data_IF_005986733070
#
_entry.id   IF_005986733070
#
_cell.length_a   1.000
_cell.length_b   1.000
_cell.length_c   1.000
_cell.angle_alpha   90.00
_cell.angle_beta   90.00
_cell.angle_gamma   90.00
#
_symmetry.space_group_name_H-M   'P 1'
#
loop_
_entity.id
_entity.type
_entity.pdbx_description
1 polymer ?
#
# COMPACT_ATOMS: atom_id res chain seq x y z
N UNK A 1 -4.11 -14.69 10.37
CA UNK A 1 -3.43 -14.82 8.49
C UNK A 1 -3.10 -12.88 8.68
N UNK A 2 -2.05 -12.96 8.20
CA UNK A 2 -1.81 -11.40 8.22
C UNK A 2 -1.80 -11.19 6.79
N UNK A 3 -2.42 -9.98 6.44
CA UNK A 3 -2.79 -9.49 5.17
C UNK A 3 -1.76 -8.63 5.34
N UNK A 4 -0.96 -8.65 4.45
CA UNK A 4 0.17 -7.70 3.80
C UNK A 4 -0.18 -7.56 2.62
N UNK A 5 -0.04 -6.39 1.66
CA UNK A 5 -0.27 -6.70 0.09
C UNK A 5 1.01 -5.52 -0.44
N UNK A 6 2.24 -5.34 0.40
CA UNK A 6 3.38 -4.56 0.36
C UNK A 6 4.55 -5.56 0.51
N UNK A 7 5.64 -5.67 -0.72
CA UNK A 7 6.94 -6.60 -0.11
C UNK A 7 8.07 -6.00 -0.51
N UNK A 8 8.01 -4.38 -0.78
CA UNK A 8 9.23 -3.93 -0.67
C UNK A 8 8.96 -2.33 -0.69
N UNK A 9 9.83 -1.60 0.06
CA UNK A 9 9.50 -0.28 -0.11
C UNK A 9 10.91 0.21 -0.86
N UNK A 10 10.73 1.15 -2.22
CA UNK A 10 12.07 1.17 -2.68
C UNK A 10 12.40 2.51 -2.72
N UNK A 11 11.81 3.34 -2.72
CA UNK A 11 12.03 4.84 -2.28
C UNK A 11 10.87 5.30 -1.30
N UNK A 12 11.60 6.46 -0.48
CA UNK A 12 10.22 7.17 0.17
C UNK A 12 11.40 8.25 0.50
N UNK A 13 10.49 9.67 0.88
CA UNK A 13 10.46 10.70 1.70
C UNK A 13 9.89 11.08 2.41
N UNK A 14 10.44 11.25 3.61
CA UNK A 14 9.05 11.55 5.11
C UNK A 14 8.08 12.39 4.34
N UNK A 15 6.97 12.28 4.83
CA UNK A 15 5.90 12.85 4.83
C UNK A 15 5.78 13.77 2.99
N UNK A 16 6.37 12.57 2.35
CA UNK A 16 5.72 13.52 1.09
C UNK A 16 4.97 12.31 -0.10
N UNK A 17 5.87 11.19 0.22
CA UNK A 17 5.98 10.06 -0.97
C UNK A 17 6.20 9.01 -0.80
N UNK A 18 5.81 7.74 -1.34
CA UNK A 18 6.43 6.27 -1.12
C UNK A 18 6.37 5.19 -2.26
N UNK A 19 7.13 4.88 -2.55
CA UNK A 19 7.37 4.04 -4.11
C UNK A 19 7.33 2.88 -3.23
N UNK A 20 6.85 1.38 -3.83
CA UNK A 20 6.93 0.21 -2.92
C UNK A 20 5.90 -0.55 -4.46
N UNK A 21 6.31 -1.85 -4.27
CA UNK A 21 5.54 -3.13 -4.92
C UNK A 21 5.23 -4.15 -3.84
N UNK A 22 4.24 -4.60 -5.18
CA UNK A 22 3.64 -5.93 -4.47
C UNK A 22 3.77 -7.01 -5.57
N UNK A 23 4.75 -8.02 -5.52
CA UNK A 23 4.56 -9.33 -5.97
C UNK A 23 3.58 -10.16 -6.25
N UNK A 24 2.92 -10.36 -7.21
CA UNK A 24 1.35 -11.06 -6.82
C UNK A 24 2.22 -12.73 -7.50
N UNK A 25 1.29 -14.07 -7.13
CA UNK A 25 1.37 -15.02 -7.70
C UNK A 25 0.38 -15.80 -7.84
N UNK A 26 0.33 -16.90 -8.35
CA UNK A 26 -1.11 -17.74 -8.82
C UNK A 26 -1.91 -18.44 -7.66
N UNK A 27 -0.94 -18.85 -6.73
CA UNK A 27 -0.98 -19.40 -5.32
C UNK A 27 -2.18 -18.52 -5.21
N UNK A 28 -1.85 -17.02 -4.84
CA UNK A 28 -2.22 -16.21 -3.94
C UNK A 28 -4.30 -16.50 -4.19
N UNK A 29 -4.77 -16.52 -2.86
CA UNK A 29 -5.97 -17.29 -2.98
C UNK A 29 -6.81 -16.08 -2.77
N UNK A 30 -6.99 -14.71 -3.63
CA UNK A 30 -7.87 -13.79 -3.69
C UNK A 30 -8.47 -13.68 -4.99
N UNK A 31 -7.41 -14.52 -5.96
CA UNK A 31 -7.99 -14.06 -7.15
C UNK A 31 -9.33 -14.60 -7.68
N UNK A 32 -10.16 -13.81 -8.33
CA UNK A 32 -11.51 -13.60 -9.29
C UNK A 32 -11.29 -14.11 -10.10
N UNK A 33 -12.28 -14.97 -10.48
CA UNK A 33 -12.21 -15.42 -12.07
C UNK A 33 -13.32 -15.02 -12.71
N UNK A 34 -12.04 -14.52 -14.26
CA UNK A 34 -13.13 -13.95 -15.04
C UNK A 34 -12.89 -14.51 -16.66
N UNK A 35 -13.87 -14.47 -17.65
CA UNK A 35 -14.07 -15.17 -18.80
C UNK A 35 -12.34 -15.27 -19.55
N UNK A 36 -11.44 -14.15 -19.32
CA UNK A 36 -10.05 -14.10 -19.83
C UNK A 36 -8.75 -14.36 -18.46
N UNK A 37 -9.29 -15.11 -17.97
CA UNK A 37 -8.73 -15.89 -16.97
C UNK A 37 -8.69 -15.03 -15.51
N UNK A 38 -7.76 -15.28 -14.17
CA UNK A 38 -8.06 -14.80 -12.86
C UNK A 38 -7.41 -13.62 -12.95
N UNK A 39 -7.95 -12.47 -12.28
CA UNK A 39 -7.54 -11.04 -12.08
C UNK A 39 -7.90 -10.83 -10.60
N UNK A 40 -7.06 -9.69 -10.33
CA UNK A 40 -6.80 -9.12 -8.22
C UNK A 40 -8.03 -8.06 -8.34
N UNK A 41 -8.90 -8.72 -7.52
CA UNK A 41 -10.17 -7.54 -7.27
C UNK A 41 -9.46 -6.16 -7.01
N UNK A 42 -10.53 -5.19 -7.42
CA UNK A 42 -9.58 -3.81 -7.28
C UNK A 42 -9.57 -3.13 -6.48
N UNK A 43 -10.63 -3.78 -5.48
CA UNK A 43 -10.37 -3.48 -3.82
C UNK A 43 -9.33 -3.70 -3.11
N UNK A 44 -8.61 -4.90 -3.63
CA UNK A 44 -7.22 -5.01 -3.12
C UNK A 44 -6.07 -4.31 -3.66
N UNK A 45 -6.61 -4.42 -5.39
CA UNK A 45 -5.22 -3.13 -5.40
C UNK A 45 -5.59 -1.75 -5.26
N UNK A 46 -6.86 -1.47 -4.80
CA UNK A 46 -6.69 -0.23 -3.66
C UNK A 46 -5.77 -0.19 -2.43
N UNK A 47 -6.05 -1.40 -1.61
CA UNK A 47 -5.81 -1.77 -0.42
C UNK A 47 -4.31 -2.13 -0.69
N UNK A 48 -3.85 -2.27 -1.69
CA UNK A 48 -2.09 -2.49 -1.52
C UNK A 48 -1.24 -1.13 -1.79
N UNK A 49 -2.33 0.17 -2.08
CA UNK A 49 -1.77 1.17 -2.71
C UNK A 49 -2.43 2.51 -1.13
N UNK A 50 -3.21 2.25 -0.49
CA UNK A 50 -3.56 2.29 0.78
C UNK A 50 -2.58 1.89 1.91
N UNK A 51 -2.11 0.66 2.01
CA UNK A 51 -1.09 0.01 2.74
C UNK A 51 0.49 0.60 3.06
N UNK A 52 0.72 0.81 1.06
CA UNK A 52 2.03 1.79 0.91
C UNK A 52 1.62 3.26 1.15
N UNK A 53 0.83 3.97 1.74
CA UNK A 53 0.40 5.42 2.29
C UNK A 53 0.50 5.30 4.00
N UNK A 54 0.13 3.66 4.42
CA UNK A 54 0.24 3.43 5.46
C UNK A 54 1.60 3.32 6.52
N UNK A 55 2.65 2.66 5.31
CA UNK A 55 4.08 2.95 5.07
C UNK A 55 4.85 3.97 5.19
N UNK A 56 4.30 5.33 4.19
CA UNK A 56 4.80 6.37 4.33
C UNK A 56 4.37 7.17 6.08
N UNK A 57 2.91 6.73 6.59
CA UNK A 57 2.63 7.49 7.89
C UNK A 57 3.29 7.14 8.74
N UNK A 58 3.93 5.67 8.97
CA UNK A 58 4.43 5.30 10.04
C UNK A 58 6.26 5.47 9.81
N UNK A 59 6.59 5.59 8.67
CA UNK A 59 7.89 5.84 8.54
C UNK A 59 8.42 7.24 8.60
N UNK A 60 7.28 8.43 8.39
CA UNK A 60 7.42 9.78 8.66
C UNK A 60 6.90 9.89 9.94
N UNK A 61 6.37 9.18 10.67
CA UNK A 61 6.02 9.31 12.34
C UNK A 61 7.28 8.56 13.51
N UNK A 62 8.20 8.14 12.32
CA UNK A 62 8.43 7.31 13.83
C UNK A 62 8.37 6.07 14.41
N UNK A 63 6.84 5.16 13.13
CA UNK A 63 6.28 4.18 13.85
C UNK A 63 4.78 4.92 14.83
N UNK A 64 4.69 5.82 15.22
CA UNK A 64 3.82 6.13 16.40
C UNK A 64 2.65 5.98 15.17
N UNK A 65 2.27 6.33 14.22
CA UNK A 65 1.05 6.48 13.75
C UNK A 65 0.78 5.64 12.38
N UNK A 66 -0.55 5.44 11.82
CA UNK A 66 -0.72 4.32 11.00
C UNK A 66 -2.46 4.89 10.34
N UNK A 67 -2.41 4.90 8.99
CA UNK A 67 -3.62 5.23 8.40
C UNK A 67 -4.41 3.89 8.50
N UNK A 68 -5.49 4.45 8.86
CA UNK A 68 -6.80 3.00 9.02
C UNK A 68 -7.71 4.14 7.79
N UNK A 69 -8.28 3.04 6.56
CA UNK A 69 -8.95 3.44 5.43
C UNK A 69 -10.59 3.83 6.00
N UNK A 70 -10.63 4.92 5.59
CA UNK A 70 -12.50 5.72 6.36
C UNK A 70 -13.01 5.64 4.49
N UNK A 71 -12.87 6.38 4.03
CA UNK A 71 -13.43 6.44 2.73
C UNK A 71 -12.56 6.86 1.05
N UNK A 72 -12.96 6.22 0.05
CA UNK A 72 -12.14 6.28 -0.82
C UNK A 72 -13.14 6.74 -2.04
N UNK A 73 -13.16 8.17 -2.53
CA UNK A 73 -13.97 8.51 -3.21
C UNK A 73 -14.01 8.80 -5.07
N UNK A 74 -12.62 8.79 -5.20
CA UNK A 74 -12.24 8.99 -6.47
C UNK A 74 -11.37 8.44 -6.58
N UNK A 75 -11.66 7.01 -7.00
CA UNK A 75 -11.23 5.58 -7.51
C UNK A 75 -11.13 5.65 -8.81
N UNK A 76 -10.02 5.21 -10.01
CA UNK A 76 -10.64 5.03 -11.29
C UNK A 76 -9.40 3.96 -11.62
N UNK A 77 -10.38 3.01 -12.03
CA UNK A 77 -9.79 1.85 -12.71
C UNK A 77 -9.42 1.77 -14.26
N UNK A 78 -8.27 1.26 -14.50
CA UNK A 78 -7.92 1.52 -15.76
C UNK A 78 -7.05 0.40 -16.68
N UNK A 79 -7.41 -0.68 -15.63
CA UNK A 79 -6.57 -2.10 -15.91
C UNK A 79 -6.78 -3.07 -15.35
N UNK A 80 -6.78 -4.45 -15.61
CA UNK A 80 -6.66 -4.95 -14.40
C UNK A 80 -5.16 -5.83 -14.04
N UNK A 81 -5.28 -6.45 -13.36
CA UNK A 81 -3.91 -7.04 -12.60
C UNK A 81 -3.97 -8.77 -12.34
N UNK A 82 -2.75 -9.62 -12.78
CA UNK A 82 -3.42 -11.06 -13.28
C UNK A 82 -2.13 -11.54 -12.74
N UNK A 83 -1.89 -13.02 -12.34
CA UNK A 83 -1.38 -13.64 -11.37
C UNK A 83 0.03 -13.45 -11.73
N UNK A 84 1.47 -13.14 -11.41
CA UNK A 84 2.65 -12.90 -11.81
C UNK A 84 3.12 -11.40 -11.95
N UNK A 85 1.70 -10.51 -11.99
CA UNK A 85 2.28 -8.73 -11.97
C UNK A 85 3.13 -8.94 -11.14
N UNK A 86 3.72 -7.40 -11.04
CA UNK A 86 4.58 -6.72 -10.15
C UNK A 86 3.65 -5.51 -10.17
N UNK A 87 2.98 -5.17 -8.95
CA UNK A 87 2.10 -3.77 -8.93
C UNK A 87 3.34 -3.26 -8.48
N UNK A 88 3.16 -2.07 -9.16
CA UNK A 88 4.40 -0.75 -8.87
C UNK A 88 3.50 0.68 -7.92
N UNK A 89 4.00 0.76 -6.79
CA UNK A 89 2.81 1.79 -6.04
C UNK A 89 3.48 2.82 -5.82
N UNK A 90 2.93 3.85 -6.10
CA UNK A 90 2.89 5.18 -6.04
C UNK A 90 2.40 6.16 -5.39
N UNK A 91 2.38 6.55 -4.10
CA UNK A 91 1.44 6.96 -3.37
C UNK A 91 2.40 8.13 -2.62
N UNK A 92 1.59 9.51 -2.01
CA UNK A 92 1.72 10.49 -1.40
C UNK A 92 0.55 10.95 -0.45
N UNK A 93 0.89 12.21 0.41
CA UNK A 93 0.41 12.70 1.13
C UNK A 93 -0.02 13.85 0.36
N UNK A 94 -1.77 13.90 0.09
CA UNK A 94 -2.02 14.94 -0.57
C UNK A 94 -2.67 15.71 0.65
N UNK A 95 -2.78 15.50 2.08
CA UNK A 95 -3.00 16.51 3.46
C UNK A 95 -2.54 15.33 3.93
N UNK A 96 -1.65 15.98 5.58
CA UNK A 96 -1.78 15.17 6.34
C UNK A 96 -1.61 16.58 7.91
N UNK A 97 -2.61 16.36 8.68
CA UNK A 97 -2.68 16.22 10.15
C UNK A 97 -2.93 15.49 11.29
N UNK A 98 -2.96 16.04 12.61
CA UNK A 98 -2.66 15.23 13.82
C UNK A 98 -3.96 13.46 13.86
N UNK A 99 -4.55 13.56 12.98
CA UNK A 99 -5.83 13.00 13.43
C UNK A 99 -6.69 12.08 11.98
N UNK A 100 -5.89 13.03 10.64
CA UNK A 100 -6.35 12.13 9.33
C UNK A 100 -5.04 12.36 8.80
N UNK A 101 -5.22 11.57 7.47
CA UNK A 101 -4.48 11.61 6.16
C UNK A 101 -5.36 11.20 4.91
N UNK A 102 -5.01 12.14 4.27
CA UNK A 102 -5.28 11.92 2.40
C UNK A 102 -3.84 11.48 1.79
N UNK A 103 -4.48 10.33 1.06
CA UNK A 103 -3.66 9.91 0.02
C UNK A 103 -4.23 9.91 -0.78
N UNK A 104 -2.64 10.32 -2.04
CA UNK A 104 -2.98 10.82 -3.53
C UNK A 104 -2.47 9.83 -4.31
N UNK A 105 -2.32 8.86 -4.86
CA UNK A 105 -1.58 7.96 -5.74
C UNK A 105 -1.67 7.16 -7.27
N UNK A 106 -1.46 6.22 -7.54
CA UNK A 106 -1.43 5.62 -8.95
C UNK A 106 -0.76 4.10 -8.43
N UNK A 107 -0.82 3.08 -8.75
CA UNK A 107 -0.81 1.49 -9.26
C UNK A 107 -0.34 1.54 -10.56
N UNK A 108 1.13 1.32 -11.16
CA UNK A 108 1.57 0.72 -12.71
C UNK A 108 1.83 -0.62 -12.67
N UNK A 109 1.48 -1.41 -13.46
CA UNK A 109 1.96 -2.44 -13.68
C UNK A 109 2.83 -2.73 -15.59
N UNK A 110 4.33 -2.75 -15.50
CA UNK A 110 4.73 -2.47 -16.53
C UNK A 110 4.85 -1.24 -16.94
N UNK A 111 5.05 -0.29 -16.02
CA UNK A 111 4.47 1.17 -16.58
C UNK A 111 3.11 1.20 -16.78
N UNK A 112 2.21 0.04 -16.90
CA UNK A 112 0.95 1.02 -17.63
C UNK A 112 0.23 1.22 -16.38
N UNK A 113 -0.48 2.38 -16.46
CA UNK A 113 -1.38 2.52 -15.03
C UNK A 113 -2.87 1.68 -15.10
N UNK A 114 -2.44 0.95 -14.04
CA UNK A 114 -3.70 0.31 -13.64
C UNK A 114 -5.56 0.83 -12.82
N UNK A 115 -4.53 1.59 -11.82
CA UNK A 115 -5.30 2.35 -10.72
C UNK A 115 -5.14 3.55 -10.16
N UNK A 116 -5.86 4.79 -10.28
CA UNK A 116 -5.50 5.94 -9.90
C UNK A 116 -6.27 6.42 -8.62
N UNK A 117 -6.29 6.89 -7.50
CA UNK A 117 -7.00 7.31 -6.50
C UNK A 117 -6.59 8.48 -5.93
N UNK A 118 -7.64 9.33 -5.85
CA UNK A 118 -6.74 11.06 -5.22
C UNK A 118 -8.18 11.48 -3.89
N UNK A 119 -7.67 11.88 -2.56
CA UNK A 119 -8.53 11.91 -2.00
C UNK A 119 -9.12 11.01 -1.14
N UNK A 120 -8.28 10.15 -1.10
CA UNK A 120 -8.19 8.70 -0.35
C UNK A 120 -8.06 9.11 1.14
N UNK A 121 -9.23 8.90 2.23
CA UNK A 121 -9.01 9.71 2.87
C UNK A 121 -8.91 8.07 4.30
N UNK A 122 -8.35 8.50 5.31
CA UNK A 122 -7.89 7.80 6.44
C UNK A 122 -7.72 8.52 7.82
N UNK A 123 -8.24 8.00 8.83
CA UNK A 123 -7.62 8.48 9.93
C UNK A 123 -6.03 7.94 10.38
N UNK A 124 -6.08 9.07 11.29
CA UNK A 124 -4.37 8.65 11.31
C UNK A 124 -3.96 8.20 13.59
N UNK A 125 -4.33 7.43 13.21
CA UNK A 125 -4.43 6.29 14.66
C UNK A 125 -3.02 6.41 15.07
N UNK A 126 -2.89 6.31 16.27
CA UNK A 126 -1.91 5.42 17.20
C UNK A 126 -1.08 4.12 16.66
N UNK A 127 -0.08 3.67 16.47
CA UNK A 127 -0.22 2.19 15.96
C UNK A 127 -0.25 1.29 16.35
N UNK A 128 -0.06 1.41 17.76
CA UNK A 128 -0.73 0.41 19.01
C UNK A 128 -1.59 0.15 18.68
N UNK A 129 -2.79 0.79 18.23
CA UNK A 129 -4.18 0.82 17.99
C UNK A 129 -4.69 -0.83 17.90
N UNK A 130 -3.72 -1.07 16.98
CA UNK A 130 -4.00 -1.86 15.25
C UNK A 130 -3.35 -3.19 15.36
N UNK A 131 -1.89 -2.94 15.41
CA UNK A 131 -0.81 -4.17 15.34
C UNK A 131 0.32 -3.86 16.41
N UNK A 132 0.96 -5.12 17.18
CA UNK A 132 1.72 -4.90 18.13
C UNK A 132 3.04 -3.83 17.59
N UNK A 133 3.10 -2.63 17.98
CA UNK A 133 4.93 -2.24 17.40
C UNK A 133 6.08 -3.00 17.19
N UNK A 134 6.55 -3.85 17.74
CA UNK A 134 7.37 -4.09 17.47
C UNK A 134 7.27 -5.26 16.08
N UNK A 135 6.04 -5.91 16.23
CA UNK A 135 5.94 -6.35 14.91
C UNK A 135 5.93 -5.48 13.69
N UNK A 136 5.28 -4.52 13.62
CA UNK A 136 5.18 -3.11 12.87
C UNK A 136 6.44 -3.10 12.26
N UNK A 137 8.10 -2.57 13.17
CA UNK A 137 9.28 -2.33 13.27
C UNK A 137 9.76 -3.30 12.88
N UNK A 138 9.39 -4.73 12.84
CA UNK A 138 10.09 -5.85 12.04
C UNK A 138 9.75 -5.85 10.99
N UNK A 139 8.39 -5.76 10.13
CA UNK A 139 8.15 -5.73 9.15
C UNK A 139 8.71 -4.47 8.25
N UNK A 140 8.53 -3.01 8.55
CA UNK A 140 9.41 -2.32 8.18
C UNK A 140 10.98 -2.74 7.79
N UNK A 141 11.80 -3.19 8.67
CA UNK A 141 12.94 -3.71 8.34
C UNK A 141 13.10 -4.29 7.14
N UNK A 142 12.40 -5.59 7.22
CA UNK A 142 11.87 -6.52 6.13
C UNK A 142 11.65 -5.94 4.67
N UNK A 143 10.82 -4.60 4.82
CA UNK A 143 9.93 -4.33 3.59
C UNK A 143 11.67 -3.37 2.86
N UNK A 144 12.20 -2.55 4.14
CA UNK A 144 13.27 -1.88 3.61
C UNK A 144 14.95 -2.64 3.54
N UNK A 145 14.63 -4.03 3.55
CA UNK A 145 15.80 -4.90 3.48
C UNK A 145 17.00 -4.06 4.41
N UNK A 146 16.99 -3.33 5.52
CA UNK A 146 18.02 -2.94 6.52
C UNK A 146 18.45 -4.26 6.99
N UNK A 147 18.19 -5.18 6.84
CA UNK A 147 18.94 -6.59 8.08
C UNK A 147 19.40 -7.46 6.63
N UNK A 148 20.13 -7.30 5.53
CA UNK A 148 20.43 -8.39 4.30
C UNK A 148 21.65 -8.33 4.52
N UNK A 149 22.56 -7.48 5.33
CA UNK A 149 24.23 -7.78 5.06
C UNK A 149 24.40 -7.31 6.74
N UNK A 150 24.60 -8.85 6.62
CA UNK A 150 26.05 -9.29 7.73
C UNK A 150 26.58 -10.47 7.41
#
# INVERSE_FOLDING_TARGET
MRFHLIDRIDDWEPGVRLRGRKVTSADEPYWSPTPDGPVMPGALVLEALAQAGTWLLLLSTDYKKRAALASAANVRWHGEVRPGDVLELDVGFGSLDETAVVLDGAVRVGGRTVLEATGVMCAALGSDLLEDPEDTERMGRHLLRTEVLR
#
